data_IF_966124667902
#
_entry.id   IF_966124667902
#
_cell.length_a   1.000
_cell.length_b   1.000
_cell.length_c   1.000
_cell.angle_alpha   90.00
_cell.angle_beta   90.00
_cell.angle_gamma   90.00
#
_symmetry.space_group_name_H-M   'P 1'
#
loop_
_entity.id
_entity.type
_entity.pdbx_description
1 polymer ?
#
# COMPACT_ATOMS: atom_id res chain seq x y z
N UNK A 1 10.56 18.72 20.62
CA UNK A 1 10.28 17.25 20.71
C UNK A 1 9.27 17.15 20.39
N UNK A 2 8.83 16.14 19.16
CA UNK A 2 6.95 15.83 18.84
C UNK A 2 6.85 15.33 19.97
N UNK A 3 4.95 15.58 20.83
CA UNK A 3 4.68 14.75 21.59
C UNK A 3 4.47 13.48 20.83
N UNK A 4 5.06 12.77 21.37
CA UNK A 4 4.85 10.68 20.89
C UNK A 4 3.32 10.77 21.10
N UNK A 5 2.28 10.39 20.25
CA UNK A 5 1.06 9.22 20.67
C UNK A 5 1.35 7.99 21.23
N UNK A 6 -0.21 7.86 21.86
CA UNK A 6 0.19 6.62 23.34
C UNK A 6 0.14 5.30 22.19
N UNK A 7 -0.37 4.98 21.26
CA UNK A 7 0.51 3.61 20.51
C UNK A 7 2.09 3.79 19.77
N UNK A 8 2.55 4.67 19.94
CA UNK A 8 4.19 4.89 19.94
C UNK A 8 4.63 4.51 20.87
N UNK A 9 4.16 5.27 22.73
CA UNK A 9 4.78 4.77 23.36
C UNK A 9 4.78 3.57 23.64
N UNK A 10 3.88 2.74 23.79
CA UNK A 10 3.68 1.42 23.46
C UNK A 10 3.90 0.46 23.02
N UNK A 11 4.20 1.03 21.74
CA UNK A 11 5.62 0.00 20.88
C UNK A 11 6.60 -0.25 21.53
N UNK A 12 6.96 0.97 21.96
CA UNK A 12 8.29 1.38 22.27
C UNK A 12 8.35 0.38 23.68
N UNK A 13 7.36 0.16 24.71
CA UNK A 13 7.27 -0.88 25.70
C UNK A 13 7.63 -1.98 25.14
N UNK A 14 6.82 -2.57 24.29
CA UNK A 14 6.74 -3.94 23.95
C UNK A 14 8.26 -4.15 23.21
N UNK A 15 8.45 -3.02 22.36
CA UNK A 15 10.19 -3.49 22.25
C UNK A 15 10.79 -3.56 23.01
N UNK A 16 11.26 -3.24 23.98
CA UNK A 16 12.08 -2.53 25.12
C UNK A 16 11.94 -4.70 25.85
N UNK A 17 10.80 -5.27 25.88
CA UNK A 17 10.44 -6.33 26.36
C UNK A 17 10.77 -7.32 25.53
N UNK A 18 11.01 -7.12 24.39
CA UNK A 18 11.29 -8.41 23.35
C UNK A 18 12.64 -8.96 23.40
N UNK A 19 13.11 -9.47 24.64
CA UNK A 19 14.17 -10.51 24.57
C UNK A 19 15.29 -11.08 23.35
N UNK A 20 14.77 -11.24 22.21
CA UNK A 20 15.23 -11.09 21.16
C UNK A 20 15.21 -9.44 19.86
N UNK A 21 15.23 -8.55 20.33
CA UNK A 21 14.95 -7.45 19.53
C UNK A 21 14.27 -7.66 18.46
N UNK A 22 13.22 -8.08 18.20
CA UNK A 22 12.30 -8.14 17.27
C UNK A 22 10.89 -7.68 17.72
N UNK A 23 9.90 -6.82 16.63
CA UNK A 23 8.44 -6.17 16.63
C UNK A 23 8.24 -6.19 15.49
N UNK A 24 6.85 -6.38 15.27
CA UNK A 24 6.00 -6.24 14.30
C UNK A 24 5.40 -5.27 14.59
N UNK A 25 5.39 -3.53 13.45
CA UNK A 25 4.30 -2.72 13.78
C UNK A 25 3.21 -2.96 12.68
N UNK A 26 1.79 -3.37 13.22
CA UNK A 26 0.58 -3.49 12.30
C UNK A 26 -0.23 -2.07 12.64
N UNK A 27 0.58 -0.82 11.95
CA UNK A 27 -0.31 0.05 11.92
C UNK A 27 -0.85 0.81 11.02
N UNK A 28 -2.24 1.37 11.04
CA UNK A 28 -3.00 2.15 9.65
C UNK A 28 -1.99 3.04 8.94
N UNK A 29 -2.32 3.09 8.14
CA UNK A 29 -1.56 4.29 7.24
C UNK A 29 -1.54 6.04 8.22
N UNK A 30 -0.34 6.94 8.40
CA UNK A 30 -0.43 7.48 8.92
C UNK A 30 0.11 7.99 10.30
N UNK A 31 -0.37 6.78 10.81
CA UNK A 31 -0.17 6.62 12.52
C UNK A 31 1.38 6.69 12.56
N UNK A 32 2.37 7.36 11.68
CA UNK A 32 3.91 7.49 12.08
C UNK A 32 5.16 6.25 12.50
N UNK A 33 4.81 4.97 11.44
CA UNK A 33 5.32 3.87 11.48
C UNK A 33 7.08 4.05 11.27
N UNK A 34 7.48 5.21 10.60
CA UNK A 34 8.78 5.77 10.72
C UNK A 34 9.40 5.88 11.85
N UNK A 35 9.13 7.10 12.77
CA UNK A 35 9.34 7.33 13.69
C UNK A 35 9.36 6.52 14.41
N UNK A 36 8.27 5.62 14.85
CA UNK A 36 8.17 4.79 16.09
C UNK A 36 9.05 3.89 16.02
N UNK A 37 9.14 2.96 14.62
CA UNK A 37 10.20 2.07 13.97
C UNK A 37 11.82 2.32 14.30
N UNK A 38 12.25 3.64 14.07
CA UNK A 38 13.19 4.11 14.80
C UNK A 38 13.23 4.50 16.41
N UNK A 39 12.79 4.71 17.33
CA UNK A 39 12.43 4.55 18.28
C UNK A 39 12.74 3.11 19.06
N UNK A 40 11.75 2.20 18.08
CA UNK A 40 12.12 0.60 18.66
C UNK A 40 13.75 0.42 19.11
N UNK A 41 14.21 1.19 17.37
CA UNK A 41 15.71 1.01 17.37
C UNK A 41 16.27 1.68 18.09
N UNK A 42 16.59 3.08 18.31
CA UNK A 42 16.93 3.83 19.73
C UNK A 42 16.50 2.96 21.29
N UNK A 43 15.49 2.30 21.43
CA UNK A 43 15.23 1.67 22.58
C UNK A 43 16.26 0.83 23.00
N UNK A 44 16.62 0.02 21.39
CA UNK A 44 17.73 -1.18 21.82
C UNK A 44 19.11 -0.57 21.88
N UNK A 45 19.48 0.54 21.56
CA UNK A 45 20.42 1.00 21.36
C UNK A 45 21.35 1.04 20.54
N UNK A 46 20.75 1.05 18.87
CA UNK A 46 21.05 0.40 17.42
C UNK A 46 20.65 2.37 16.61
N UNK A 47 21.88 2.43 16.18
CA UNK A 47 22.30 3.61 15.53
C UNK A 47 22.77 3.64 14.23
N UNK A 48 22.74 2.49 13.84
CA UNK A 48 23.30 2.17 12.27
C UNK A 48 22.41 0.78 12.05
N UNK A 49 21.38 1.47 11.25
CA UNK A 49 20.09 0.82 10.80
C UNK A 49 20.18 0.69 9.20
N UNK A 50 19.86 -0.28 9.04
CA UNK A 50 19.52 -0.71 7.01
C UNK A 50 17.94 -0.65 7.17
N UNK A 51 17.29 0.37 6.46
CA UNK A 51 16.25 0.44 5.76
C UNK A 51 15.70 -0.73 4.81
N UNK A 52 14.78 -1.57 4.69
CA UNK A 52 14.10 -1.76 3.58
C UNK A 52 12.50 -1.03 3.36
N UNK A 53 12.80 -0.12 2.14
CA UNK A 53 11.40 0.67 1.90
C UNK A 53 11.14 1.31 0.77
N UNK A 54 10.12 1.39 0.12
CA UNK A 54 9.82 2.07 -1.53
C UNK A 54 10.84 2.97 -1.85
N UNK A 55 11.34 3.58 -2.88
CA UNK A 55 12.61 4.38 -3.29
C UNK A 55 11.83 5.72 -2.86
N UNK A 56 10.71 5.87 -3.30
CA UNK A 56 9.87 7.06 -2.71
C UNK A 56 10.18 7.73 -1.22
N UNK A 57 9.77 6.72 -0.26
CA UNK A 57 10.33 7.05 1.21
C UNK A 57 11.79 7.23 1.20
N UNK A 58 12.99 6.93 0.89
CA UNK A 58 14.13 6.56 1.34
C UNK A 58 14.80 8.28 2.07
N UNK A 59 14.30 9.54 1.24
CA UNK A 59 14.50 10.50 1.99
C UNK A 59 14.00 11.16 2.99
N UNK A 60 12.51 10.82 3.24
CA UNK A 60 11.70 10.67 4.56
C UNK A 60 12.35 9.68 6.05
N UNK A 61 12.71 8.92 5.39
CA UNK A 61 13.14 7.55 6.43
C UNK A 61 14.75 8.49 6.72
N UNK A 62 15.86 8.80 5.95
CA UNK A 62 17.16 10.05 6.14
C UNK A 62 16.51 10.74 7.27
N UNK A 63 15.60 11.79 7.03
CA UNK A 63 15.89 12.84 7.77
C UNK A 63 14.85 12.46 8.71
N UNK A 64 13.74 11.97 9.31
CA UNK A 64 13.65 11.07 10.38
C UNK A 64 14.60 10.84 11.25
N UNK A 65 15.77 9.95 10.47
CA UNK A 65 16.71 9.66 11.55
C UNK A 65 17.52 10.42 11.99
N UNK A 66 17.95 10.97 10.71
CA UNK A 66 18.87 12.52 11.14
C UNK A 66 18.48 13.10 12.65
N UNK A 67 17.13 13.60 13.08
CA UNK A 67 16.28 14.56 14.33
C UNK A 67 16.04 13.46 15.35
N UNK A 68 17.04 12.09 15.32
CA UNK A 68 17.48 10.97 16.34
C UNK A 68 18.35 10.81 16.66
N UNK A 69 19.55 10.81 15.64
CA UNK A 69 20.83 10.58 15.54
C UNK A 69 21.46 9.44 15.19
N UNK A 70 20.38 8.69 14.43
CA UNK A 70 20.47 7.20 13.90
C UNK A 70 20.80 7.36 12.39
N UNK A 71 22.16 6.78 11.99
CA UNK A 71 22.34 6.24 10.86
C UNK A 71 21.76 5.50 10.28
N UNK A 72 20.98 5.84 8.68
CA UNK A 72 20.31 5.09 7.72
C UNK A 72 20.66 5.13 6.56
N UNK A 73 20.87 4.14 5.81
CA UNK A 73 21.34 3.34 4.86
C UNK A 73 19.69 2.81 4.35
N UNK A 74 19.37 3.13 3.26
CA UNK A 74 18.41 2.92 2.46
C UNK A 74 18.30 2.11 0.87
N UNK A 75 17.31 0.74 1.12
CA UNK A 75 17.06 -0.07 -0.28
C UNK A 75 16.35 -0.68 -0.36
N UNK A 76 16.04 -0.67 -1.57
CA UNK A 76 14.56 -0.83 -2.11
C UNK A 76 14.39 -2.13 -2.18
N UNK A 77 13.06 -2.95 -1.70
CA UNK A 77 12.52 -4.22 -1.72
C UNK A 77 13.21 -5.09 -3.43
N UNK A 78 13.17 -4.28 -4.09
CA UNK A 78 13.72 -5.11 -5.72
C UNK A 78 14.88 -5.19 -5.36
N UNK A 79 15.84 -4.42 -4.87
CA UNK A 79 17.10 -4.87 -4.76
C UNK A 79 17.70 -5.52 -3.73
N UNK A 80 16.99 -5.44 -2.31
CA UNK A 80 16.86 -6.44 -1.26
C UNK A 80 17.20 -8.25 -1.82
N UNK A 81 16.25 -8.45 -3.19
CA UNK A 81 15.66 -9.83 -3.38
C UNK A 81 16.97 -10.10 -4.57
N UNK A 82 17.70 -9.24 -4.80
CA UNK A 82 18.92 -10.06 -5.56
C UNK A 82 20.43 -10.43 -4.86
N UNK A 83 20.51 -11.92 -5.60
CA UNK A 83 21.22 -12.77 -4.58
C UNK A 83 22.32 -12.07 -4.44
N UNK A 84 23.37 -10.81 -4.93
CA UNK A 84 24.46 -10.48 -4.60
C UNK A 84 24.18 -9.63 -3.41
N UNK A 85 23.34 -9.17 -3.18
CA UNK A 85 23.38 -8.35 -1.74
C UNK A 85 23.53 -9.11 -0.58
N UNK A 86 24.58 -8.65 -0.01
CA UNK A 86 24.77 -8.79 1.50
C UNK A 86 24.94 -8.28 2.38
N UNK A 87 24.17 -8.53 3.72
CA UNK A 87 24.34 -7.42 4.50
C UNK A 87 25.19 -7.82 5.66
N UNK A 88 25.69 -6.67 6.15
CA UNK A 88 27.08 -6.77 6.88
C UNK A 88 26.89 -7.13 8.24
N UNK A 89 27.40 -7.97 8.54
CA UNK A 89 27.03 -8.59 9.78
C UNK A 89 26.26 -8.06 11.32
N UNK A 90 26.36 -6.59 11.21
CA UNK A 90 26.35 -6.05 12.33
C UNK A 90 24.87 -4.72 12.48
N UNK A 91 24.09 -4.95 11.12
CA UNK A 91 23.20 -3.58 10.84
C UNK A 91 21.95 -4.40 11.34
N UNK A 92 21.10 -3.31 12.15
CA UNK A 92 19.85 -3.46 12.48
C UNK A 92 18.91 -3.13 11.66
N UNK A 93 17.60 -4.23 11.32
CA UNK A 93 16.90 -4.21 10.39
C UNK A 93 15.59 -3.63 10.63
N UNK A 94 15.16 -2.31 9.16
CA UNK A 94 13.93 -1.83 9.46
C UNK A 94 12.98 -2.47 8.13
N UNK A 95 12.17 -3.13 8.04
CA UNK A 95 11.55 -3.67 7.18
C UNK A 95 9.92 -2.99 7.05
N UNK A 96 10.10 -1.62 6.33
CA UNK A 96 9.03 -1.05 6.04
C UNK A 96 7.94 -1.76 4.65
N UNK A 97 6.98 -1.35 4.38
CA UNK A 97 5.90 -2.43 3.61
C UNK A 97 6.20 -3.19 3.38
N UNK A 98 6.18 -3.93 4.62
CA UNK A 98 6.87 -5.81 4.93
C UNK A 98 6.13 -6.64 3.49
N UNK A 99 4.36 -6.12 3.35
CA UNK A 99 3.98 -6.88 2.17
C UNK A 99 4.48 -6.81 1.50
N UNK A 100 5.32 -5.95 0.78
CA UNK A 100 6.10 -5.86 -0.91
C UNK A 100 7.03 -7.82 -1.13
N UNK A 101 7.64 -7.82 0.46
CA UNK A 101 8.28 -9.18 0.54
C UNK A 101 7.39 -10.63 -0.27
N UNK A 102 6.23 -10.26 -0.56
CA UNK A 102 5.35 -11.37 -0.99
C UNK A 102 5.20 -12.51 0.20
N UNK A 103 5.07 -13.79 -0.24
CA UNK A 103 4.47 -14.91 0.37
C UNK A 103 5.46 -15.53 0.61
N UNK A 104 5.44 -16.70 1.28
CA UNK A 104 6.35 -16.95 2.61
C UNK A 104 7.43 -18.05 1.36
N UNK A 105 7.14 -18.46 0.34
CA UNK A 105 8.08 -18.73 -1.01
C UNK A 105 8.61 -17.86 -1.89
N UNK A 106 8.19 -16.47 -1.62
CA UNK A 106 9.30 -15.25 -2.75
C UNK A 106 10.38 -15.38 -1.92
N UNK A 107 11.29 -14.82 -2.96
CA UNK A 107 12.59 -15.05 -2.27
C UNK A 107 13.38 -13.51 -1.30
N UNK A 108 12.08 -12.74 -0.78
CA UNK A 108 11.95 -11.26 -0.39
C UNK A 108 12.33 -12.03 1.10
N UNK A 109 10.90 -12.99 1.15
CA UNK A 109 10.72 -13.13 2.89
C UNK A 109 11.83 -14.58 3.22
N UNK A 110 11.91 -15.26 1.44
CA UNK A 110 13.10 -16.17 2.27
C UNK A 110 14.54 -15.58 2.03
N UNK A 111 14.50 -14.89 2.29
CA UNK A 111 16.55 -13.98 2.17
C UNK A 111 16.33 -13.61 3.96
N UNK A 112 14.87 -12.76 3.96
CA UNK A 112 15.16 -12.23 5.26
C UNK A 112 14.97 -13.17 6.68
N UNK A 113 14.57 -14.49 6.32
CA UNK A 113 14.28 -15.80 6.94
C UNK A 113 15.52 -16.20 7.19
N UNK A 114 15.97 -16.48 6.63
CA UNK A 114 17.51 -16.95 6.68
C UNK A 114 18.58 -15.37 6.99
N UNK A 115 18.45 -14.48 6.70
CA UNK A 115 19.03 -13.34 7.32
C UNK A 115 19.32 -13.20 9.09
N UNK A 116 17.48 -13.79 9.30
CA UNK A 116 16.93 -13.61 10.34
C UNK A 116 17.39 -14.54 11.28
N UNK A 117 18.01 -15.40 10.68
CA UNK A 117 18.32 -16.98 11.68
C UNK A 117 19.91 -16.97 11.61
N UNK A 118 20.76 -16.59 11.03
CA UNK A 118 22.01 -15.95 11.11
C UNK A 118 22.67 -14.75 11.44
N UNK A 119 21.44 -13.81 11.44
CA UNK A 119 22.29 -12.26 12.16
C UNK A 119 21.36 -12.22 13.46
N UNK A 120 21.65 -12.32 14.55
CA UNK A 120 21.14 -11.55 16.09
C UNK A 120 20.78 -10.14 16.04
N UNK A 121 20.22 -9.80 14.32
CA UNK A 121 20.51 -8.48 14.34
C UNK A 121 19.17 -7.92 15.15
N UNK A 122 18.95 -6.74 15.16
CA UNK A 122 17.10 -6.25 15.69
C UNK A 122 16.56 -5.98 15.07
N UNK A 123 15.54 -6.63 14.88
CA UNK A 123 14.28 -6.83 13.31
C UNK A 123 13.04 -5.90 13.87
N UNK A 124 12.74 -4.68 13.17
CA UNK A 124 11.16 -4.11 13.09
C UNK A 124 10.55 -4.29 11.49
N UNK A 125 9.16 -4.88 11.96
CA UNK A 125 8.71 -5.32 10.30
C UNK A 125 7.49 -4.12 11.06
N UNK A 126 7.26 -3.51 9.51
CA UNK A 126 6.25 -2.45 9.88
C UNK A 126 5.13 -2.85 8.54
N UNK A 127 3.99 -2.33 8.61
CA UNK A 127 2.80 -2.69 7.24
C UNK A 127 1.87 -1.45 7.82
N UNK A 128 0.81 -1.27 7.19
CA UNK A 128 -0.79 -1.23 7.55
C UNK A 128 -1.07 -1.84 6.29
N UNK A 129 -1.13 -2.45 5.77
CA UNK A 129 -1.63 -3.65 5.30
C UNK A 129 -0.96 -5.19 5.24
N UNK A 130 -0.89 -5.94 6.30
CA UNK A 130 -0.47 -7.05 6.06
C UNK A 130 -1.50 -8.46 5.52
N UNK A 131 -2.09 -7.55 4.71
CA UNK A 131 -3.25 -8.76 3.74
C UNK A 131 -4.47 -9.57 4.68
N UNK A 132 -5.23 -9.30 4.81
CA UNK A 132 -6.51 -9.61 5.95
C UNK A 132 -6.12 -10.88 6.24
N UNK A 133 -6.32 -11.49 4.98
CA UNK A 133 -6.43 -13.23 4.44
C UNK A 133 -5.60 -13.88 4.02
N UNK A 134 -4.22 -13.34 4.16
CA UNK A 134 -2.90 -14.40 4.13
C UNK A 134 -2.25 -15.06 5.16
N UNK A 135 -2.76 -16.50 5.43
CA UNK A 135 -2.10 -17.03 6.10
C UNK A 135 -0.59 -17.38 6.01
N UNK A 136 0.20 -17.06 4.78
CA UNK A 136 1.29 -17.12 4.09
C UNK A 136 2.03 -16.17 4.80
N UNK A 137 1.76 -15.01 4.88
CA UNK A 137 2.37 -13.44 5.45
C UNK A 137 2.03 -13.53 7.00
N UNK A 138 0.94 -14.02 7.17
CA UNK A 138 1.18 -13.96 9.04
C UNK A 138 2.06 -15.14 9.55
N UNK A 139 2.34 -16.20 8.91
CA UNK A 139 3.45 -17.32 9.29
C UNK A 139 4.61 -16.74 8.70
N UNK A 140 4.91 -15.92 7.98
CA UNK A 140 6.26 -15.25 7.65
C UNK A 140 6.37 -14.34 8.92
N UNK A 141 5.63 -13.42 9.35
CA UNK A 141 5.50 -12.61 10.62
C UNK A 141 6.12 -13.45 11.98
N UNK A 142 4.87 -14.39 12.26
CA UNK A 142 5.62 -15.31 13.34
C UNK A 142 6.82 -15.84 13.68
N UNK A 143 7.07 -16.50 11.79
CA UNK A 143 8.77 -16.88 11.78
C UNK A 143 9.98 -15.84 12.41
N UNK A 144 9.31 -14.81 11.69
CA UNK A 144 10.21 -13.55 11.87
C UNK A 144 10.56 -13.35 13.51
N UNK A 145 9.57 -12.96 13.96
CA UNK A 145 9.39 -12.68 15.58
C UNK A 145 9.53 -13.98 16.50
N UNK A 146 9.33 -14.93 16.27
CA UNK A 146 9.38 -16.29 16.94
C UNK A 146 10.55 -17.16 16.20
N UNK A 147 11.79 -17.04 15.71
CA UNK A 147 12.34 -18.17 15.30
C UNK A 147 11.90 -19.37 16.13
N UNK A 148 12.38 -19.61 17.29
CA UNK A 148 12.54 -20.86 18.14
C UNK A 148 11.57 -21.40 18.24
N UNK A 149 10.31 -20.57 18.28
CA UNK A 149 8.92 -21.73 17.99
C UNK A 149 8.25 -21.84 17.22
N UNK A 150 8.69 -21.44 15.82
CA UNK A 150 7.90 -21.31 14.16
C UNK A 150 8.30 -22.52 13.64
N UNK A 151 7.39 -23.25 13.68
CA UNK A 151 7.26 -24.47 13.28
C UNK A 151 7.17 -24.46 11.46
N UNK A 152 7.18 -25.74 10.74
CA UNK A 152 6.88 -25.62 9.19
C UNK A 152 6.22 -25.26 8.99
N UNK A 153 5.74 -24.56 7.83
CA UNK A 153 4.43 -23.86 7.14
C UNK A 153 3.08 -24.47 6.72
N UNK A 154 3.21 -26.06 6.84
CA UNK A 154 2.42 -27.03 6.92
C UNK A 154 1.69 -26.94 8.20
N UNK A 155 2.77 -27.45 9.67
CA UNK A 155 2.33 -27.38 10.32
C UNK A 155 1.75 -26.60 11.20
N UNK A 156 1.77 -24.91 10.67
CA UNK A 156 1.17 -24.03 10.74
C UNK A 156 0.06 -23.46 10.68
N UNK A 157 -0.19 -24.20 9.23
CA UNK A 157 -1.41 -24.15 8.70
C UNK A 157 -2.54 -24.81 9.09
N UNK A 158 -2.68 -26.78 9.60
CA UNK A 158 -2.68 -27.51 10.29
C UNK A 158 -3.22 -26.59 11.55
N UNK A 159 -2.65 -26.04 12.50
CA UNK A 159 -2.95 -25.69 13.97
C UNK A 159 -3.69 -24.72 13.87
N UNK A 160 -3.25 -23.00 13.33
CA UNK A 160 -4.09 -22.17 13.24
C UNK A 160 -5.06 -21.68 12.05
N UNK A 161 -5.41 -22.73 10.94
CA UNK A 161 -6.21 -22.79 10.21
C UNK A 161 -7.36 -22.85 9.77
N UNK A 162 -8.35 -22.84 9.18
CA UNK A 162 -9.12 -23.55 8.75
C UNK A 162 -8.91 -24.11 7.32
N UNK A 163 -9.28 -25.08 6.80
CA UNK A 163 -8.20 -25.56 5.58
C UNK A 163 -9.40 -26.37 4.75
N UNK A 164 -9.62 -26.15 3.55
CA UNK A 164 -10.21 -27.43 3.15
C UNK A 164 -9.03 -27.81 1.58
N UNK A 165 -9.66 -28.92 1.38
CA UNK A 165 -8.66 -29.65 0.43
C UNK A 165 -8.96 -29.09 -0.84
N UNK A 166 -7.45 -28.65 -1.68
CA UNK A 166 -8.15 -28.51 -3.18
C UNK A 166 -7.48 -29.64 -4.31
N UNK A 167 -8.02 -29.92 -4.81
CA UNK A 167 -8.05 -31.41 -5.68
C UNK A 167 -6.96 -31.10 -6.90
N UNK A 168 -6.19 -29.46 -6.96
CA UNK A 168 -5.63 -29.66 -7.81
C UNK A 168 -4.19 -28.91 -7.38
N UNK A 169 -4.24 -29.05 -5.78
CA UNK A 169 -2.80 -28.60 -5.13
C UNK A 169 -2.57 -29.86 -3.85
N UNK A 170 -1.05 -29.80 -3.86
CA UNK A 170 -0.64 -30.55 -2.82
C UNK A 170 -1.19 -29.51 -1.87
N UNK A 171 -1.01 -28.65 -1.53
CA UNK A 171 -1.51 -27.93 -0.10
C UNK A 171 -2.87 -27.76 -0.29
N UNK A 172 -3.64 -27.72 0.92
CA UNK A 172 -4.92 -26.89 1.34
C UNK A 172 -5.07 -25.32 0.93
N UNK A 173 -6.61 -25.52 0.66
CA UNK A 173 -6.51 -23.82 0.73
C UNK A 173 -7.30 -22.88 1.95
N UNK A 174 -6.55 -22.24 2.67
CA UNK A 174 -6.79 -21.15 3.78
C UNK A 174 -8.41 -20.64 3.52
N UNK A 175 -9.30 -21.35 4.12
CA UNK A 175 -10.94 -20.53 4.29
C UNK A 175 -10.81 -19.57 5.54
N UNK A 176 -10.54 -19.20 6.47
CA UNK A 176 -9.74 -18.33 7.53
C UNK A 176 -8.71 -19.44 8.82
N UNK A 177 -9.17 -18.52 10.22
CA UNK A 177 -8.15 -18.97 11.45
C UNK A 177 -9.20 -19.87 12.27
N UNK A 178 -8.57 -20.95 13.18
CA UNK A 178 -9.53 -21.45 13.79
C UNK A 178 -9.93 -20.66 14.93
N UNK A 179 -9.07 -20.04 15.70
CA UNK A 179 -9.23 -19.70 16.74
C UNK A 179 -9.53 -17.45 16.52
N UNK A 180 -9.28 -17.47 15.32
CA UNK A 180 -9.49 -15.94 15.39
C UNK A 180 -10.46 -15.46 13.96
N UNK A 181 -11.27 -14.42 14.13
CA UNK A 181 -12.29 -14.39 13.02
C UNK A 181 -11.12 -13.77 11.75
N UNK A 182 -10.19 -13.07 11.62
CA UNK A 182 -9.40 -12.98 10.98
C UNK A 182 -8.21 -12.98 10.88
N UNK A 183 -7.15 -12.71 10.00
CA UNK A 183 -5.14 -12.63 10.24
C UNK A 183 -4.97 -11.26 11.17
N UNK A 184 -5.83 -10.70 10.93
CA UNK A 184 -5.61 -9.07 11.92
C UNK A 184 -5.69 -9.69 13.53
N UNK A 185 -6.71 -10.45 13.59
CA UNK A 185 -7.07 -10.51 14.91
C UNK A 185 -6.20 -11.05 15.79
N UNK A 186 -5.53 -12.56 15.06
CA UNK A 186 -4.28 -13.39 15.05
C UNK A 186 -3.09 -12.74 15.23
N UNK A 187 -2.79 -11.70 14.69
CA UNK A 187 -1.69 -10.89 14.62
C UNK A 187 -1.51 -9.43 15.64
N UNK A 188 -2.54 -9.29 16.21
CA UNK A 188 -3.03 -8.36 17.38
C UNK A 188 -2.62 -9.38 18.91
N UNK A 189 -3.09 -10.53 18.80
CA UNK A 189 -2.87 -11.20 20.44
C UNK A 189 -1.65 -11.67 20.12
N UNK A 190 -1.06 -11.58 18.84
CA UNK A 190 0.83 -12.25 19.20
C UNK A 190 1.84 -11.34 19.43
N UNK A 191 2.21 -12.03 20.28
CA UNK A 191 3.32 -11.16 21.06
C UNK A 191 4.27 -10.29 20.27
N UNK A 192 4.88 -9.44 20.71
CA UNK A 192 5.70 -8.55 19.86
C UNK A 192 5.03 -8.18 19.09
N UNK A 193 3.84 -8.01 18.37
CA UNK A 193 3.67 -6.88 17.92
C UNK A 193 2.42 -5.62 18.36
N UNK A 194 2.97 -4.73 18.10
CA UNK A 194 2.34 -3.40 18.42
C UNK A 194 1.41 -3.10 17.44
N UNK A 195 -0.20 -3.77 17.48
CA UNK A 195 -1.27 -3.22 16.73
C UNK A 195 -2.18 -2.24 16.96
N UNK A 196 -2.73 -0.85 15.77
CA UNK A 196 -3.20 0.00 15.51
C UNK A 196 -4.42 -0.17 14.98
N UNK A 197 -5.67 -0.62 15.04
CA UNK A 197 -6.56 -0.80 13.84
C UNK A 197 -6.96 0.77 13.01
N UNK A 198 -7.67 0.58 11.67
CA UNK A 198 -7.95 0.97 11.20
C UNK A 198 -9.53 1.59 11.64
N UNK A 199 -9.50 2.48 12.45
CA UNK A 199 -11.05 2.47 13.43
C UNK A 199 -11.65 3.89 12.68
N UNK A 200 -10.62 4.75 11.81
CA UNK A 200 -11.64 6.12 11.08
C UNK A 200 -12.59 5.39 10.22
N UNK A 201 -14.28 5.78 10.67
CA UNK A 201 -14.96 5.84 10.43
C UNK A 201 -15.40 6.84 8.91
N UNK A 202 -15.56 6.10 7.75
CA UNK A 202 -15.70 7.01 6.14
C UNK A 202 -16.64 6.26 5.45
N UNK A 203 -17.62 7.16 5.08
CA UNK A 203 -18.46 6.95 3.44
C UNK A 203 -17.90 7.42 2.66
N UNK A 204 -18.22 6.18 1.46
CA UNK A 204 -17.81 5.69 0.34
C UNK A 204 -19.24 6.11 -0.90
N UNK A 205 -18.83 7.00 -1.24
CA UNK A 205 -20.08 7.71 -2.46
C UNK A 205 -20.18 6.60 -3.40
N UNK A 206 -21.11 5.64 -3.75
CA UNK A 206 -20.81 4.95 -4.90
C UNK A 206 -21.61 5.74 -6.13
N UNK A 207 -20.61 6.56 -6.86
CA UNK A 207 -21.04 6.75 -8.28
C UNK A 207 -21.38 6.26 -9.56
N UNK A 208 -22.56 5.63 -10.24
CA UNK A 208 -22.45 4.89 -11.08
C UNK A 208 -22.88 5.67 -12.44
N UNK A 209 -21.85 4.89 -13.38
CA UNK A 209 -21.68 5.30 -14.66
C UNK A 209 -21.58 4.24 -15.65
N UNK A 210 -22.99 4.30 -16.68
CA UNK A 210 -23.34 3.44 -17.98
C UNK A 210 -22.71 3.58 -19.12
N UNK A 211 -22.15 3.42 -19.75
CA UNK A 211 -21.98 3.53 -21.44
C UNK A 211 -22.32 2.55 -21.98
N UNK A 212 -23.10 2.30 -22.67
CA UNK A 212 -23.31 1.68 -24.03
C UNK A 212 -22.28 1.57 -24.69
N UNK A 213 -21.39 0.34 -24.86
CA UNK A 213 -20.61 -0.14 -25.82
C UNK A 213 -21.00 -0.44 -27.04
N UNK A 214 -20.78 0.62 -28.58
CA UNK A 214 -21.00 0.24 -29.69
C UNK A 214 -21.04 -1.09 -30.26
N UNK A 215 -21.87 -1.53 -30.82
CA UNK A 215 -21.44 -3.33 -30.97
C UNK A 215 -20.21 -3.70 -32.00
N UNK A 216 -19.87 -2.57 -33.13
CA UNK A 216 -18.50 -2.58 -33.38
C UNK A 216 -17.43 -2.54 -32.42
N UNK A 217 -17.08 -2.29 -31.20
CA UNK A 217 -16.32 -2.57 -30.31
C UNK A 217 -16.40 -3.93 -29.15
N UNK A 218 -17.84 -4.34 -29.41
CA UNK A 218 -17.18 -5.85 -29.25
C UNK A 218 -16.46 -6.73 -30.07
N UNK A 219 -16.23 -6.21 -31.28
CA UNK A 219 -15.39 -6.93 -32.29
C UNK A 219 -13.90 -6.46 -32.16
N UNK A 220 -13.53 -5.41 -32.12
CA UNK A 220 -12.26 -5.07 -31.64
C UNK A 220 -11.37 -5.46 -30.29
N UNK A 221 -12.19 -6.19 -29.68
CA UNK A 221 -11.27 -6.92 -28.60
C UNK A 221 -10.47 -8.24 -29.35
N UNK A 222 -11.14 -8.23 -31.03
CA UNK A 222 -10.90 -9.20 -31.47
C UNK A 222 -9.85 -9.13 -32.34
N UNK A 223 -9.36 -8.47 -32.52
CA UNK A 223 -8.40 -7.66 -33.60
C UNK A 223 -6.82 -7.23 -33.66
N UNK A 224 -6.64 -7.12 -32.06
CA UNK A 224 -5.23 -6.70 -31.92
C UNK A 224 -4.69 -8.07 -33.03
N UNK A 225 -3.61 -6.93 -33.79
CA UNK A 225 -2.72 -7.65 -34.50
C UNK A 225 -2.02 -8.60 -34.39
N UNK A 226 -2.20 -9.54 -33.22
CA UNK A 226 -0.91 -10.65 -33.16
C UNK A 226 -2.16 -12.11 -33.43
N UNK A 227 -1.93 -12.91 -34.17
CA UNK A 227 -2.58 -14.24 -33.85
C UNK A 227 -1.92 -15.29 -32.78
N UNK A 228 -2.17 -15.04 -32.03
CA UNK A 228 -1.94 -15.53 -30.17
C UNK A 228 -3.68 -15.46 -29.51
N UNK A 229 -3.51 -16.84 -29.38
CA UNK A 229 -4.87 -17.48 -29.43
C UNK A 229 -5.06 -16.77 -27.67
N UNK A 230 -6.57 -16.55 -27.85
CA UNK A 230 -7.18 -16.08 -26.31
C UNK A 230 -6.51 -15.26 -25.87
N UNK A 231 -6.24 -13.68 -25.76
CA UNK A 231 -6.51 -12.93 -24.73
C UNK A 231 -7.27 -13.21 -23.66
N UNK A 232 -6.59 -13.23 -22.63
CA UNK A 232 -6.98 -13.53 -21.42
C UNK A 232 -7.96 -12.66 -20.97
N UNK A 233 -8.83 -13.66 -19.98
CA UNK A 233 -10.52 -12.92 -19.74
C UNK A 233 -9.93 -11.62 -18.86
N UNK A 234 -8.94 -11.47 -18.27
CA UNK A 234 -8.42 -10.35 -17.85
C UNK A 234 -7.83 -9.11 -18.78
N UNK A 235 -7.28 -9.63 -19.78
CA UNK A 235 -6.54 -8.05 -20.87
C UNK A 235 -8.68 -7.96 -21.74
N UNK A 236 -9.36 -8.66 -21.66
CA UNK A 236 -10.62 -8.26 -22.57
C UNK A 236 -11.44 -7.15 -21.48
N UNK A 237 -11.59 -7.82 -20.17
CA UNK A 237 -11.97 -6.97 -19.06
C UNK A 237 -11.21 -5.82 -19.05
N UNK A 238 -9.66 -5.61 -18.65
CA UNK A 238 -8.69 -4.47 -19.27
C UNK A 238 -9.31 -3.43 -20.03
N UNK A 239 -9.50 -4.38 -21.45
CA UNK A 239 -9.43 -3.66 -22.83
C UNK A 239 -11.61 -2.75 -22.86
N UNK A 240 -11.86 -3.64 -21.81
CA UNK A 240 -13.79 -2.94 -21.57
C UNK A 240 -13.22 -2.05 -20.98
N UNK A 241 -13.10 -1.94 -19.70
CA UNK A 241 -13.00 -0.56 -19.02
C UNK A 241 -12.52 0.31 -19.87
N UNK A 242 -11.18 0.27 -20.19
CA UNK A 242 -10.75 1.22 -20.88
C UNK A 242 -11.68 2.23 -22.40
N UNK A 243 -12.43 1.10 -22.78
CA UNK A 243 -13.36 1.41 -24.31
C UNK A 243 -14.40 2.36 -23.76
N UNK A 244 -15.12 2.21 -22.52
CA UNK A 244 -15.50 2.52 -21.90
C UNK A 244 -15.42 4.03 -20.79
N UNK A 245 -14.30 4.00 -20.91
CA UNK A 245 -14.14 5.24 -20.14
C UNK A 245 -13.35 6.14 -20.73
N UNK A 246 -12.41 6.01 -22.25
CA UNK A 246 -11.23 6.62 -23.02
C UNK A 246 -12.29 6.64 -24.12
N UNK A 247 -12.16 7.94 -24.98
CA UNK A 247 -12.85 8.12 -26.49
C UNK A 247 -11.63 7.82 -27.23
N UNK A 248 -11.87 7.72 -28.85
CA UNK A 248 -10.89 7.51 -29.95
C UNK A 248 -9.70 8.58 -29.94
N UNK A 249 -10.32 10.09 -29.32
CA UNK A 249 -8.83 11.21 -29.17
C UNK A 249 -8.41 11.51 -27.76
N UNK A 250 -8.19 9.89 -27.00
CA UNK A 250 -7.64 10.18 -25.53
C UNK A 250 -8.36 10.61 -24.66
N UNK A 251 -9.68 11.13 -24.69
CA UNK A 251 -10.17 11.54 -23.32
C UNK A 251 -11.20 11.14 -23.07
N UNK A 252 -11.17 11.22 -21.50
CA UNK A 252 -12.49 11.03 -21.08
C UNK A 252 -13.83 10.97 -22.31
N UNK A 253 -14.54 10.25 -22.23
CA UNK A 253 -15.88 10.10 -23.01
C UNK A 253 -16.76 11.43 -22.12
N UNK A 254 -17.51 12.54 -22.62
CA UNK A 254 -18.06 13.67 -22.13
C UNK A 254 -18.65 13.42 -20.97
N UNK A 255 -20.13 12.49 -21.35
CA UNK A 255 -20.78 12.40 -19.92
C UNK A 255 -19.87 11.86 -18.80
N UNK A 256 -18.98 11.41 -18.80
CA UNK A 256 -18.09 10.49 -18.02
C UNK A 256 -17.18 12.00 -16.79
N UNK A 257 -16.54 12.96 -17.99
CA UNK A 257 -15.98 14.06 -17.64
C UNK A 257 -17.24 15.11 -16.48
N UNK A 258 -18.26 15.01 -17.57
CA UNK A 258 -19.19 16.10 -16.76
C UNK A 258 -19.23 15.46 -15.54
N UNK A 259 -19.31 14.21 -15.55
CA UNK A 259 -19.68 13.70 -14.13
C UNK A 259 -18.71 13.69 -12.91
N UNK A 260 -17.59 13.73 -13.26
CA UNK A 260 -16.12 13.66 -12.86
C UNK A 260 -15.69 15.19 -12.07
N UNK A 261 -16.29 15.95 -13.10
CA UNK A 261 -16.61 17.34 -12.73
C UNK A 261 -16.98 18.13 -11.46
N UNK A 262 -18.82 17.37 -11.47
CA UNK A 262 -19.35 17.87 -10.37
C UNK A 262 -18.69 16.92 -9.53
N UNK A 263 -17.96 16.49 -8.86
CA UNK A 263 -17.55 16.01 -7.84
C UNK A 263 -16.03 16.69 -7.18
N UNK A 264 -15.41 17.52 -8.10
CA UNK A 264 -14.54 18.39 -8.07
C UNK A 264 -14.92 19.24 -7.19
N UNK A 265 -14.98 18.96 -5.59
CA UNK A 265 -14.73 20.22 -4.51
C UNK A 265 -13.94 20.50 -3.64
N UNK A 266 -13.35 21.32 -4.16
CA UNK A 266 -11.83 21.72 -3.68
C UNK A 266 -10.35 20.96 -4.42
N UNK A 267 -9.79 21.19 -3.36
CA UNK A 267 -8.29 20.13 -3.70
C UNK A 267 -8.95 18.42 -4.07
N UNK A 268 -8.26 17.71 -4.56
CA UNK A 268 -9.10 16.99 -5.28
C UNK A 268 -7.90 15.67 -5.67
N UNK A 269 -8.21 14.98 -5.32
CA UNK A 269 -6.93 13.34 -5.31
C UNK A 269 -8.21 12.10 -6.56
N UNK A 270 -7.35 12.14 -7.63
CA UNK A 270 -8.01 11.44 -8.62
C UNK A 270 -7.17 10.10 -8.69
N UNK A 271 -7.61 9.29 -8.02
CA UNK A 271 -6.92 7.61 -8.69
C UNK A 271 -7.73 6.85 -9.99
N UNK A 272 -6.69 6.44 -10.64
CA UNK A 272 -7.21 5.22 -11.79
C UNK A 272 -6.05 4.27 -11.41
N UNK A 273 -6.46 3.32 -11.80
CA UNK A 273 -5.64 2.17 -11.82
C UNK A 273 -5.20 1.90 -13.15
N UNK A 274 -5.36 2.41 -13.89
CA UNK A 274 -5.17 2.23 -15.40
C UNK A 274 -3.99 3.82 -15.61
N UNK A 275 -2.99 3.58 -16.18
CA UNK A 275 -2.75 4.98 -16.33
C UNK A 275 -2.70 5.83 -17.61
N UNK A 276 -3.38 4.97 -18.87
CA UNK A 276 -4.36 5.91 -20.02
C UNK A 276 -5.29 6.10 -19.36
N UNK A 277 -6.30 5.87 -18.57
CA UNK A 277 -7.08 6.34 -17.83
C UNK A 277 -6.89 7.82 -17.09
N UNK A 278 -5.95 7.86 -16.27
CA UNK A 278 -5.01 8.93 -15.48
C UNK A 278 -4.78 10.17 -16.80
N UNK A 279 -4.30 9.89 -17.62
CA UNK A 279 -4.08 10.41 -18.94
C UNK A 279 -5.13 10.76 -19.29
N UNK A 280 -5.93 9.94 -19.86
CA UNK A 280 -6.87 10.74 -20.24
C UNK A 280 -8.13 11.62 -19.36
N UNK A 281 -8.03 11.49 -17.84
CA UNK A 281 -8.69 12.24 -17.21
C UNK A 281 -7.98 13.48 -16.97
N UNK A 282 -6.67 13.74 -16.92
CA UNK A 282 -5.63 14.68 -16.78
C UNK A 282 -6.22 15.72 -18.38
N UNK A 283 -6.04 15.08 -19.37
CA UNK A 283 -5.93 15.89 -20.48
C UNK A 283 -8.16 16.19 -20.37
N UNK A 284 -8.75 15.71 -19.88
CA UNK A 284 -10.41 16.12 -20.29
C UNK A 284 -10.72 17.52 -19.09
N UNK A 285 -9.84 16.99 -17.76
CA UNK A 285 -10.00 18.30 -16.93
C UNK A 285 -9.32 19.85 -17.34
N UNK A 286 -7.83 19.27 -17.89
CA UNK A 286 -7.26 20.38 -18.11
C UNK A 286 -8.25 21.33 -19.98
N UNK A 287 -8.79 20.39 -20.54
CA UNK A 287 -9.76 21.63 -21.40
C UNK A 287 -11.01 21.99 -20.69
N UNK A 288 -11.08 21.95 -19.71
CA UNK A 288 -12.01 22.28 -18.86
C UNK A 288 -11.79 23.45 -17.78
N UNK A 289 -10.12 23.50 -18.18
CA UNK A 289 -9.61 24.97 -17.20
C UNK A 289 -9.16 24.29 -16.01
N UNK A 290 -9.19 23.10 -15.41
CA UNK A 290 -8.23 22.95 -13.93
C UNK A 290 -6.67 22.57 -14.01
N UNK A 291 -6.50 23.40 -13.71
CA UNK A 291 -4.90 22.41 -13.04
C UNK A 291 -4.49 21.52 -12.26
N UNK A 292 -4.23 20.81 -13.43
CA UNK A 292 -4.09 19.39 -13.13
C UNK A 292 -2.45 19.03 -13.13
N UNK A 293 -1.85 18.13 -12.37
CA UNK A 293 -0.89 17.08 -12.58
C UNK A 293 -0.88 16.04 -12.13
N UNK A 294 0.01 15.18 -12.47
CA UNK A 294 -0.25 13.88 -13.68
C UNK A 294 1.17 12.83 -12.23
N UNK A 295 0.90 12.15 -11.02
CA UNK A 295 2.02 10.87 -11.03
C UNK A 295 1.59 9.52 -11.40
N UNK A 296 2.28 9.14 -12.76
CA UNK A 296 2.56 7.31 -12.61
C UNK A 296 3.75 6.82 -12.66
N UNK A 297 3.96 5.57 -12.68
CA UNK A 297 4.14 4.62 -12.62
C UNK A 297 5.95 5.06 -13.31
N UNK A 298 5.39 5.57 -14.63
CA UNK A 298 6.51 6.29 -15.23
C UNK A 298 7.22 8.03 -14.84
N UNK A 299 6.33 8.41 -13.96
CA UNK A 299 6.81 9.95 -13.28
C UNK A 299 8.54 9.31 -12.42
N UNK A 300 8.98 10.11 -12.38
CA UNK A 300 10.28 9.92 -11.68
C UNK A 300 10.15 10.71 -10.24
N UNK A 301 10.93 10.09 -9.50
CA UNK A 301 11.04 10.48 -7.96
C UNK A 301 10.91 12.05 -8.19
N UNK A 302 11.57 12.93 -8.91
CA UNK A 302 12.07 14.36 -8.50
C UNK A 302 10.39 14.84 -9.04
N UNK A 303 10.02 14.64 -10.56
CA UNK A 303 8.81 15.19 -10.89
C UNK A 303 7.86 15.11 -10.23
N UNK A 304 7.54 13.58 -9.19
CA UNK A 304 6.69 12.97 -8.49
C UNK A 304 6.67 14.25 -7.55
N UNK A 305 7.54 14.24 -6.97
CA UNK A 305 7.71 15.36 -5.31
C UNK A 305 7.45 16.97 -5.82
N UNK A 306 7.99 17.45 -6.78
CA UNK A 306 7.47 18.53 -7.70
C UNK A 306 5.98 18.40 -7.84
N UNK A 307 5.43 17.73 -8.20
CA UNK A 307 4.07 17.89 -8.70
C UNK A 307 3.13 17.38 -7.47
N UNK A 308 3.59 16.81 -5.89
CA UNK A 308 3.01 17.03 -5.30
C UNK A 308 3.22 18.21 -4.17
N UNK A 309 4.25 18.70 -4.25
CA UNK A 309 4.63 20.21 -3.35
C UNK A 309 3.64 20.91 -4.08
N UNK A 310 3.65 20.94 -5.53
CA UNK A 310 2.31 22.17 -6.06
C UNK A 310 1.20 21.84 -5.55
N UNK A 311 0.70 20.53 -5.64
CA UNK A 311 -0.76 20.43 -4.88
C UNK A 311 -0.82 20.94 -3.94
N UNK A 312 0.10 20.70 -3.06
CA UNK A 312 -0.03 20.90 -1.28
C UNK A 312 0.22 22.28 -1.25
N UNK A 313 0.64 23.37 -2.25
CA UNK A 313 1.08 24.85 -2.00
C UNK A 313 -0.42 25.20 -2.31
N UNK A 314 -1.06 24.59 -3.22
CA UNK A 314 -2.67 25.08 -3.96
C UNK A 314 -2.66 25.67 -5.11
N UNK A 315 -1.39 25.35 -6.15
CA UNK A 315 -1.33 25.70 -7.43
C UNK A 315 -1.99 24.89 -8.58
N UNK A 316 -2.35 23.62 -7.91
CA UNK A 316 -3.00 23.05 -8.59
C UNK A 316 -4.06 22.64 -8.15
N UNK A 317 -5.07 22.12 -8.75
CA UNK A 317 -6.51 21.92 -8.45
C UNK A 317 -7.09 20.37 -8.04
N UNK A 318 -6.36 19.50 -9.02
CA UNK A 318 -6.57 18.02 -8.94
C UNK A 318 -5.13 17.56 -8.75
N UNK A 319 -4.93 16.61 -8.46
CA UNK A 319 -3.79 15.66 -8.05
C UNK A 319 -3.87 14.14 -8.80
N UNK A 320 -3.64 14.07 -10.34
CA UNK A 320 -4.17 12.70 -10.75
C UNK A 320 -3.27 11.46 -10.82
N UNK A 321 -3.29 10.48 -10.55
CA UNK A 321 -2.69 9.51 -10.65
C UNK A 321 -2.90 7.53 -10.31
N UNK A 322 -2.00 6.90 -10.48
CA UNK A 322 -2.03 5.68 -10.24
C UNK A 322 -1.66 5.41 -8.99
N UNK A 323 -1.21 3.63 -8.88
CA UNK A 323 -1.09 2.86 -7.34
C UNK A 323 0.15 3.79 -6.99
N UNK A 324 1.25 4.25 -7.52
CA UNK A 324 2.32 5.41 -7.21
C UNK A 324 1.96 6.19 -6.77
N UNK A 325 0.26 7.05 -6.06
CA UNK A 325 -0.01 7.67 -5.14
C UNK A 325 -0.10 7.39 -3.85
N UNK A 326 -0.62 5.65 -3.42
CA UNK A 326 -0.50 5.22 -2.34
C UNK A 326 1.01 5.09 -1.43
N UNK A 327 2.08 5.61 -2.19
CA UNK A 327 3.60 5.65 -1.15
C UNK A 327 3.73 7.07 -1.81
N UNK A 328 4.49 7.34 -0.33
CA UNK A 328 5.29 8.54 -0.63
C UNK A 328 4.29 9.61 -0.58
N UNK A 329 3.51 10.17 -0.35
CA UNK A 329 2.59 10.96 -0.12
C UNK A 329 1.87 11.71 0.51
N UNK A 330 2.75 11.68 1.52
CA UNK A 330 2.60 12.42 2.85
C UNK A 330 1.70 13.66 3.28
N UNK A 331 1.35 14.12 4.05
CA UNK A 331 0.56 15.39 4.04
C UNK A 331 -0.79 15.75 3.04
N UNK A 332 -1.08 14.93 1.99
CA UNK A 332 -2.49 15.19 1.83
C UNK A 332 -3.59 15.27 2.38
N UNK A 333 -3.64 14.41 3.34
CA UNK A 333 -4.96 14.63 4.98
C UNK A 333 -5.05 16.31 4.84
N UNK A 334 -3.93 17.26 5.05
CA UNK A 334 -4.58 18.67 5.23
C UNK A 334 -4.66 19.27 4.51
N UNK A 335 -4.59 19.44 3.17
CA UNK A 335 -4.99 19.89 1.75
C UNK A 335 -6.04 19.29 0.66
N UNK A 336 -6.09 17.82 0.63
CA UNK A 336 -6.85 17.25 0.31
C UNK A 336 -8.50 16.89 0.67
N UNK A 337 -9.50 16.97 0.39
CA UNK A 337 -10.86 16.96 1.02
C UNK A 337 -11.72 16.34 0.45
N UNK A 338 -11.21 15.76 -1.29
CA UNK A 338 -12.16 14.60 -1.99
C UNK A 338 -11.09 13.98 -2.63
N UNK A 339 -11.21 12.51 -2.46
CA UNK A 339 -11.14 11.56 -3.11
C UNK A 339 -11.90 10.79 -4.30
N UNK A 340 -11.39 10.67 -5.76
CA UNK A 340 -12.52 10.34 -6.62
C UNK A 340 -11.24 8.99 -7.09
N UNK A 341 -12.28 7.83 -6.51
CA UNK A 341 -11.82 6.77 -7.37
C UNK A 341 -12.43 6.15 -8.86
N UNK A 342 -11.96 6.79 -9.83
CA UNK A 342 -12.53 6.97 -11.20
C UNK A 342 -12.58 5.36 -11.67
N UNK A 343 -11.29 4.95 -11.52
CA UNK A 343 -11.21 3.50 -12.12
C UNK A 343 -10.42 2.69 -10.96
N UNK A 344 -11.43 1.76 -10.20
CA UNK A 344 -10.90 1.17 -9.25
C UNK A 344 -10.11 0.14 -9.35
N UNK A 345 -9.61 -0.40 -8.33
CA UNK A 345 -8.45 -1.34 -7.94
C UNK A 345 -9.07 -2.69 -7.57
N UNK A 346 -8.75 -4.04 -7.91
CA UNK A 346 -9.26 -5.13 -6.64
C UNK A 346 -8.17 -5.22 -5.97
N UNK A 347 -7.38 -5.14 -5.77
CA UNK A 347 -6.56 -4.51 -4.27
C UNK A 347 -7.06 -3.91 -3.23
N UNK A 348 -7.66 -4.34 -2.67
CA UNK A 348 -8.88 -3.78 -1.18
C UNK A 348 -7.04 -3.15 -0.14
N UNK A 349 -6.20 -3.64 -0.53
CA UNK A 349 -4.87 -2.95 0.37
C UNK A 349 -4.47 -1.56 -0.20
N UNK A 350 -4.19 -1.83 -1.53
CA UNK A 350 -4.27 -0.48 -2.07
C UNK A 350 -5.11 0.47 -1.93
N UNK A 351 -6.60 0.51 -2.02
CA UNK A 351 -7.50 0.81 -2.14
C UNK A 351 -7.72 1.42 -0.58
N UNK A 352 -7.59 1.08 0.29
CA UNK A 352 -6.89 0.86 1.82
C UNK A 352 -6.16 2.75 1.99
N UNK A 353 -4.99 1.83 1.32
CA UNK A 353 -3.99 3.21 1.19
C UNK A 353 -4.04 4.61 1.00
N UNK A 354 -4.65 4.06 -0.24
CA UNK A 354 -5.08 5.78 -1.01
C UNK A 354 -6.41 6.51 -0.03
N UNK A 355 -6.96 5.91 0.45
CA UNK A 355 -7.75 6.49 1.49
C UNK A 355 -7.37 7.09 2.58
N UNK A 356 -6.80 6.30 3.36
CA UNK A 356 -5.89 6.83 4.55
C UNK A 356 -4.92 7.70 3.97
N UNK A 357 -4.83 8.12 3.11
CA UNK A 357 -4.02 9.36 2.28
C UNK A 357 -4.34 10.63 2.70
N UNK A 358 -6.26 10.69 2.51
CA UNK A 358 -6.79 11.88 2.94
C UNK A 358 -7.43 11.86 3.75
N UNK A 359 -7.53 10.89 4.43
CA UNK A 359 -8.28 10.99 5.80
C UNK A 359 -7.20 11.47 7.15
N UNK A 360 -7.94 12.36 8.22
CA UNK A 360 -7.22 12.86 8.90
C UNK A 360 -6.64 12.17 9.95
N UNK A 361 -5.57 12.29 9.99
CA UNK A 361 -4.29 11.62 11.65
C UNK A 361 -4.48 12.30 12.32
N UNK A 362 -4.54 11.42 13.78
CA UNK A 362 -4.85 11.71 15.03
C UNK A 362 -6.42 11.42 15.67
N UNK A 363 -5.84 10.74 17.13
CA UNK A 363 -6.84 10.26 17.71
C UNK A 363 -8.31 11.30 17.54
N UNK A 364 -8.49 12.39 17.82
CA UNK A 364 -9.30 13.23 17.77
C UNK A 364 -9.87 13.68 16.40
N UNK A 365 -9.75 13.21 15.01
CA UNK A 365 -9.83 13.64 13.95
C UNK A 365 -10.95 13.01 13.15
N UNK A 366 -11.65 14.33 13.10
CA UNK A 366 -13.16 14.21 12.20
C UNK A 366 -12.64 13.94 10.78
N UNK A 367 -12.88 12.99 10.33
CA UNK A 367 -13.63 12.26 8.90
C UNK A 367 -14.75 12.94 8.04
N UNK A 368 -15.18 13.61 9.17
CA UNK A 368 -16.93 13.95 8.18
C UNK A 368 -16.77 14.87 7.19
N UNK A 369 -15.37 15.87 7.35
CA UNK A 369 -15.30 16.33 5.58
C UNK A 369 -14.43 15.80 4.64
N UNK A 370 -14.36 14.85 4.91
CA UNK A 370 -13.75 13.95 3.32
C UNK A 370 -14.82 13.36 2.79
N UNK A 371 -14.52 13.68 1.09
CA UNK A 371 -15.57 12.82 0.59
C UNK A 371 -14.84 11.76 -0.50
N UNK A 372 -15.40 10.72 -0.35
CA UNK A 372 -14.98 9.30 -1.32
C UNK A 372 -15.71 9.18 -2.39
N UNK A 373 -15.69 9.29 -3.37
CA UNK A 373 -16.42 8.93 -4.70
C UNK A 373 -15.57 7.83 -5.30
N UNK A 374 -16.49 6.99 -5.40
CA UNK A 374 -16.17 5.49 -6.11
C UNK A 374 -17.04 5.35 -7.57
N UNK A 375 -16.31 5.26 -9.05
CA UNK A 375 -16.87 5.42 -9.78
C UNK A 375 -17.53 3.92 -10.23
N UNK A 376 -18.29 3.24 -10.59
CA UNK A 376 -18.64 2.11 -11.04
C UNK A 376 -19.24 2.41 -11.97
N UNK A 377 -18.15 1.85 -13.34
CA UNK A 377 -18.31 1.67 -14.90
C UNK A 377 -18.78 0.90 -14.94
N UNK A 378 -20.44 1.17 -15.50
CA UNK A 378 -20.76 -0.43 -16.06
C UNK A 378 -20.72 -0.07 -17.74
N UNK A 379 -20.50 -1.10 -18.33
CA UNK A 379 -20.27 -1.27 -19.29
C UNK A 379 -20.96 -2.31 -20.39
#
# INVERSE_FOLDING_TARGET
MHKLFEHQLEAVEIAKQSSNQRICLYYRTGSGKTLTSLLCMQAWNQDDVLVLAPPSTHNHWKKTAETLGITVDTISHAKFRMSHYKLSKTKALIVDEMHLLGGYKAAGWMKLNLLSRHLSAPIVLASATPNYNDADRVYCIEKILHPAKSKGYLSFLYENCKLEMNPFSQTPDVTGFLEYPDAAAYLADMRNVAYLPDNVEYEIDEVSYSFELEPAFHNYGLLSRTNRLAASQIEKEHARIIYSTIDRAGYLHKPLSDLVEQHINGPTLIFCNHSSIAEAAQRSLATKGYTTVLVTGKTTAAVKQRNLDAFRDGDVKALIGTASLATGTDGLDKVCDTLIILDDTQDDSLRRQLIGRILPRGEDSDASQKQIHRFNILS
#
